data_IF_099817562810
#
_entry.id   IF_099817562810
#
_cell.length_a   1.000
_cell.length_b   1.000
_cell.length_c   1.000
_cell.angle_alpha   90.00
_cell.angle_beta   90.00
_cell.angle_gamma   90.00
#
_symmetry.space_group_name_H-M   'P 1'
#
loop_
_entity.id
_entity.type
_entity.pdbx_description
1 polymer ?
#
# COMPACT_ATOMS: atom_id res chain seq x y z
N UNK A 1 -5.89 32.30 -25.39
CA UNK A 1 -6.07 31.19 -24.27
C UNK A 1 -4.43 30.64 -24.58
N UNK A 2 -3.92 30.49 -23.60
CA UNK A 2 -2.84 30.28 -23.54
C UNK A 2 -2.69 29.13 -22.92
N UNK A 3 -1.86 27.54 -23.91
CA UNK A 3 -2.64 26.55 -23.80
C UNK A 3 -1.37 26.53 -22.45
N UNK A 4 -1.90 25.89 -21.46
CA UNK A 4 -0.81 25.43 -19.88
C UNK A 4 -1.13 23.70 -19.84
N UNK A 5 -0.01 23.09 -19.44
CA UNK A 5 0.19 21.99 -19.29
C UNK A 5 -0.03 20.93 -18.69
N UNK A 6 -1.51 21.13 -17.54
CA UNK A 6 -1.93 20.63 -16.82
C UNK A 6 -1.68 18.93 -16.93
N UNK A 7 -1.83 17.82 -15.95
CA UNK A 7 -1.71 17.15 -15.89
C UNK A 7 -2.97 16.20 -16.37
N UNK A 8 -2.81 15.12 -17.16
CA UNK A 8 -3.90 14.25 -17.18
C UNK A 8 -3.25 12.84 -17.53
N UNK A 9 -4.24 11.42 -17.41
CA UNK A 9 -4.08 10.21 -17.81
C UNK A 9 -3.27 9.88 -18.56
N UNK A 10 -3.04 10.64 -19.45
CA UNK A 10 -1.97 9.93 -20.77
C UNK A 10 -0.50 10.41 -20.73
N UNK A 11 0.18 11.51 -19.17
CA UNK A 11 1.14 11.80 -19.18
C UNK A 11 2.09 10.55 -18.92
N UNK A 12 1.51 9.51 -18.41
CA UNK A 12 2.61 8.56 -17.64
C UNK A 12 3.46 7.61 -18.89
N UNK A 13 2.66 7.77 -20.24
CA UNK A 13 3.36 7.26 -21.52
C UNK A 13 3.82 8.45 -22.12
N UNK A 14 3.59 9.55 -21.95
CA UNK A 14 3.37 10.78 -22.97
C UNK A 14 4.66 10.90 -23.34
N UNK A 15 5.34 10.83 -24.62
CA UNK A 15 7.16 11.59 -25.02
C UNK A 15 7.22 12.99 -24.38
N UNK A 16 6.50 13.49 -24.07
CA UNK A 16 6.61 15.17 -23.68
C UNK A 16 6.16 15.19 -21.77
N UNK A 17 6.26 13.95 -21.38
CA UNK A 17 5.72 14.46 -20.06
C UNK A 17 6.68 15.26 -18.94
N UNK A 18 8.17 15.04 -19.78
CA UNK A 18 8.95 15.66 -18.57
C UNK A 18 9.32 17.49 -18.63
N UNK A 19 9.06 17.78 -20.23
CA UNK A 19 8.95 19.28 -20.76
C UNK A 19 7.83 19.79 -19.86
N UNK A 20 6.83 18.85 -19.80
CA UNK A 20 5.36 19.88 -19.25
C UNK A 20 5.89 19.81 -17.49
N UNK A 21 6.70 18.69 -16.68
CA UNK A 21 6.88 18.90 -15.30
C UNK A 21 7.75 19.77 -15.22
N UNK A 22 8.74 19.81 -15.84
CA UNK A 22 9.74 20.89 -15.86
C UNK A 22 9.22 22.22 -15.65
N UNK A 23 8.10 22.73 -16.68
CA UNK A 23 6.99 24.02 -16.75
C UNK A 23 6.61 23.48 -15.67
N UNK A 24 6.00 23.12 -15.18
CA UNK A 24 4.77 23.04 -13.58
C UNK A 24 5.73 23.14 -12.46
N UNK A 25 7.07 22.79 -12.32
CA UNK A 25 8.21 23.11 -11.05
C UNK A 25 8.93 23.93 -11.37
N UNK A 26 8.70 24.59 -12.36
CA UNK A 26 9.25 26.12 -12.79
C UNK A 26 8.27 27.15 -12.04
N UNK A 27 6.58 26.59 -12.60
CA UNK A 27 5.62 27.60 -11.97
C UNK A 27 4.93 27.69 -10.69
N UNK A 28 5.69 26.68 -10.03
CA UNK A 28 5.30 26.41 -8.85
C UNK A 28 3.81 25.80 -8.61
N UNK A 29 3.24 24.99 -9.84
CA UNK A 29 2.11 25.16 -10.14
C UNK A 29 1.39 23.99 -9.39
N UNK A 30 -0.27 24.18 -8.66
CA UNK A 30 -0.62 23.45 -7.56
C UNK A 30 -0.86 22.16 -8.11
N UNK A 31 -0.72 21.50 -9.44
CA UNK A 31 -0.84 20.35 -9.34
C UNK A 31 0.21 19.63 -8.50
N UNK A 32 1.06 20.10 -8.12
CA UNK A 32 2.20 19.49 -7.28
C UNK A 32 2.17 19.08 -5.86
N UNK A 33 0.58 19.61 -5.44
CA UNK A 33 0.19 19.18 -4.19
C UNK A 33 -0.48 17.97 -4.17
N UNK A 34 0.18 16.87 -3.28
CA UNK A 34 -0.32 15.65 -2.82
C UNK A 34 -1.72 15.59 -3.13
N UNK A 35 -2.43 15.04 -3.82
CA UNK A 35 -4.27 14.42 -3.77
C UNK A 35 -5.05 15.75 -4.21
N UNK A 36 -4.65 16.77 -4.55
CA UNK A 36 -5.35 17.89 -5.34
C UNK A 36 -5.50 17.24 -6.41
N UNK A 37 -7.42 17.71 -6.46
CA UNK A 37 -8.36 17.59 -7.71
C UNK A 37 -8.27 18.44 -8.58
N UNK A 38 -7.83 18.68 -9.92
CA UNK A 38 -8.02 19.64 -11.31
C UNK A 38 -9.18 20.35 -10.54
N UNK A 39 -10.31 20.29 -9.83
CA UNK A 39 -11.62 21.14 -9.74
C UNK A 39 -11.29 21.93 -8.89
N UNK A 40 -10.28 21.53 -7.55
CA UNK A 40 -9.59 21.88 -6.78
C UNK A 40 -8.46 23.49 -7.22
N UNK A 41 -7.91 23.30 -8.30
CA UNK A 41 -6.68 23.99 -8.63
C UNK A 41 -7.76 24.63 -9.77
N UNK A 42 -8.52 24.93 -10.23
CA UNK A 42 -10.01 25.46 -10.78
C UNK A 42 -10.06 26.68 -9.83
N UNK A 43 -10.61 26.27 -8.68
CA UNK A 43 -11.32 26.91 -7.39
C UNK A 43 -10.30 27.64 -6.68
N UNK A 44 -9.39 27.37 -6.37
CA UNK A 44 -7.84 28.04 -5.83
C UNK A 44 -7.79 29.12 -6.70
N UNK A 45 -7.37 28.98 -8.29
CA UNK A 45 -7.39 30.00 -9.13
C UNK A 45 -8.31 31.17 -9.17
N UNK A 46 -9.78 31.11 -9.09
CA UNK A 46 -10.75 31.83 -8.71
C UNK A 46 -10.85 32.64 -7.68
N UNK A 47 -9.96 31.63 -6.53
CA UNK A 47 -9.54 32.36 -5.37
C UNK A 47 -7.76 33.46 -5.46
N UNK A 48 -7.20 33.72 -6.52
CA UNK A 48 -6.26 33.87 -6.41
C UNK A 48 -4.95 33.26 -5.85
N UNK A 49 -5.32 32.01 -6.13
CA UNK A 49 -4.28 31.44 -5.67
C UNK A 49 -3.92 30.42 -6.47
N UNK A 50 -2.46 30.81 -6.91
CA UNK A 50 -2.42 30.10 -8.40
C UNK A 50 -0.96 28.84 -8.40
N UNK A 51 -0.24 28.94 -6.99
CA UNK A 51 0.61 28.35 -6.60
C UNK A 51 0.71 27.52 -5.40
N UNK A 52 1.39 26.51 -5.51
CA UNK A 52 1.93 25.42 -3.92
C UNK A 52 2.30 27.06 -2.94
N UNK A 53 3.53 27.39 -3.01
CA UNK A 53 3.73 28.40 -2.22
C UNK A 53 2.61 29.28 -1.77
N UNK A 54 2.26 29.65 -2.78
CA UNK A 54 0.55 30.76 -2.22
C UNK A 54 -0.66 30.13 -1.37
N UNK A 55 -1.01 28.73 -2.09
CA UNK A 55 -1.75 27.81 -0.94
C UNK A 55 -0.82 27.46 0.19
N UNK A 56 -0.02 27.11 0.44
CA UNK A 56 0.91 26.76 1.82
C UNK A 56 0.75 27.93 2.68
N UNK A 57 0.66 29.39 2.36
CA UNK A 57 0.75 30.50 2.86
C UNK A 57 -0.64 30.76 3.47
N UNK A 58 -1.83 30.43 3.06
CA UNK A 58 -3.26 30.70 3.24
C UNK A 58 -3.30 30.42 4.77
N UNK A 59 -3.84 31.43 5.06
CA UNK A 59 -4.72 31.59 7.06
C UNK A 59 -5.49 30.04 7.57
N UNK A 60 -5.45 29.90 8.54
CA UNK A 60 -6.43 29.10 8.97
C UNK A 60 -7.00 29.82 9.71
N UNK A 61 -8.59 29.68 10.03
CA UNK A 61 -9.70 29.56 9.20
C UNK A 61 -9.63 29.79 8.03
N UNK A 62 -9.71 29.03 6.58
CA UNK A 62 -9.48 29.52 5.26
C UNK A 62 -10.79 30.63 5.04
N UNK A 63 -10.61 31.78 4.44
CA UNK A 63 -10.76 32.77 4.15
C UNK A 63 -12.29 32.88 3.04
N UNK A 64 -11.70 31.84 1.96
CA UNK A 64 -12.53 31.36 0.89
C UNK A 64 -13.99 30.41 1.60
N UNK A 65 -15.00 30.44 1.53
CA UNK A 65 -16.09 28.78 1.28
C UNK A 65 -16.06 28.14 -0.11
N UNK A 66 -16.01 26.89 -0.32
CA UNK A 66 -15.52 26.29 -1.32
C UNK A 66 -17.49 26.12 -1.91
N UNK A 67 -16.88 26.68 -3.19
CA UNK A 67 -18.55 26.52 -3.73
C UNK A 67 -18.53 24.62 -4.42
N UNK A 68 -17.66 24.07 -4.00
CA UNK A 68 -17.69 22.32 -4.30
C UNK A 68 -16.50 22.12 -3.25
N UNK A 69 -17.08 20.50 -2.80
CA UNK A 69 -16.56 19.84 -1.55
C UNK A 69 -16.49 20.24 -0.43
N UNK A 70 -16.13 19.91 0.85
CA UNK A 70 -16.13 20.43 2.08
C UNK A 70 -14.89 21.37 2.03
N UNK A 71 -15.00 22.11 3.01
CA UNK A 71 -13.80 22.94 4.03
C UNK A 71 -12.52 22.16 4.39
N UNK A 72 -13.24 21.33 5.04
CA UNK A 72 -12.11 20.17 5.30
C UNK A 72 -11.18 19.90 4.15
N UNK A 73 -11.71 19.08 2.95
CA UNK A 73 -10.59 18.98 1.56
C UNK A 73 -9.51 20.10 1.33
N UNK A 74 -10.44 21.32 1.82
CA UNK A 74 -9.38 22.56 1.25
C UNK A 74 -8.25 22.78 2.07
N UNK A 75 -8.45 22.23 3.68
CA UNK A 75 -7.59 22.12 4.66
C UNK A 75 -6.41 21.40 4.45
N UNK A 76 -6.82 20.40 3.96
CA UNK A 76 -6.18 19.16 4.03
C UNK A 76 -4.88 19.14 2.43
N UNK A 77 -5.26 20.20 1.55
CA UNK A 77 -4.48 20.30 0.31
C UNK A 77 -3.86 21.32 0.94
N UNK A 78 -4.33 22.22 1.80
CA UNK A 78 -3.32 23.55 2.21
C UNK A 78 -2.60 23.06 3.19
N UNK A 79 -2.91 22.26 4.18
CA UNK A 79 -1.55 21.06 5.10
C UNK A 79 -0.61 20.61 4.06
N UNK A 80 -1.09 19.86 3.57
CA UNK A 80 0.36 19.34 2.10
C UNK A 80 0.63 20.06 1.38
N UNK A 81 0.32 20.96 0.99
CA UNK A 81 1.24 22.47 0.43
C UNK A 81 2.06 22.91 1.20
N UNK A 82 1.43 22.99 3.35
CA UNK A 82 2.37 24.03 3.84
C UNK A 82 3.59 22.98 3.99
N UNK A 83 3.48 21.53 4.25
CA UNK A 83 4.38 20.26 4.85
C UNK A 83 5.93 20.33 3.58
N UNK A 84 4.44 20.26 2.23
CA UNK A 84 5.81 19.87 0.80
C UNK A 84 6.48 21.34 0.51
N UNK A 85 6.12 22.44 0.93
CA UNK A 85 6.70 23.60 0.99
C UNK A 85 8.09 23.88 1.58
N UNK A 86 8.05 23.13 3.13
CA UNK A 86 8.74 23.29 3.99
C UNK A 86 9.64 22.71 3.82
N UNK A 87 9.66 21.32 3.32
CA UNK A 87 10.59 20.06 2.76
C UNK A 87 10.95 20.99 1.56
N UNK A 88 10.77 20.91 0.73
CA UNK A 88 11.08 22.15 -0.45
C UNK A 88 12.80 22.72 0.09
N UNK A 89 12.37 23.78 0.85
CA UNK A 89 13.14 25.01 1.84
C UNK A 89 13.93 24.46 2.18
N UNK A 90 14.12 23.18 2.91
CA UNK A 90 14.59 22.41 4.32
C UNK A 90 15.84 21.44 2.80
N UNK A 91 15.36 21.43 2.27
CA UNK A 91 15.96 20.65 1.57
C UNK A 91 15.69 18.99 2.14
N UNK A 92 14.79 18.67 2.65
CA UNK A 92 14.58 17.31 3.00
C UNK A 92 12.60 16.61 3.15
N UNK A 93 12.84 15.62 3.18
CA UNK A 93 11.55 15.35 3.75
C UNK A 93 10.96 15.85 4.77
N UNK A 94 9.43 16.54 4.93
CA UNK A 94 8.80 16.82 6.62
C UNK A 94 8.04 15.93 6.02
N UNK A 95 7.44 15.11 7.18
CA UNK A 95 6.24 14.48 7.30
C UNK A 95 5.59 14.50 8.76
N UNK A 96 4.54 14.70 8.37
CA UNK A 96 3.60 14.63 10.28
C UNK A 96 2.65 13.76 9.98
N UNK A 97 2.62 12.98 11.62
CA UNK A 97 1.90 12.03 11.58
C UNK A 97 0.31 12.40 12.06
N UNK A 98 -0.53 11.99 11.50
CA UNK A 98 -2.06 12.14 11.73
C UNK A 98 -1.87 11.41 12.84
N UNK A 99 -3.60 12.08 13.48
CA UNK A 99 -3.98 11.51 14.82
C UNK A 99 -3.97 10.43 14.52
N UNK A 100 -3.80 9.25 15.51
CA UNK A 100 -4.31 7.71 15.89
C UNK A 100 -5.38 7.73 16.21
N UNK A 101 -6.30 7.69 15.15
CA UNK A 101 -7.66 6.95 15.66
C UNK A 101 -8.10 5.42 16.13
N UNK A 102 -8.65 4.80 17.04
CA UNK A 102 -8.71 3.91 17.13
C UNK A 102 -9.62 2.89 15.93
N UNK A 103 -9.21 1.99 15.23
CA UNK A 103 -10.36 1.55 14.52
C UNK A 103 -9.84 1.80 12.85
N UNK A 104 -8.63 2.38 12.72
CA UNK A 104 -7.98 2.99 11.52
C UNK A 104 -7.19 2.67 11.18
N UNK A 105 -6.25 2.27 9.70
CA UNK A 105 -4.94 2.22 9.51
C UNK A 105 -4.80 0.68 10.62
N UNK A 106 -3.47 1.10 11.01
CA UNK A 106 -2.47 0.12 11.68
C UNK A 106 -3.39 -0.01 12.80
N UNK A 107 -3.96 0.76 13.60
CA UNK A 107 -4.41 0.30 14.95
C UNK A 107 -6.16 -0.91 14.72
N UNK A 108 -5.79 -1.22 13.51
CA UNK A 108 -7.14 -2.87 13.50
C UNK A 108 -6.25 -4.19 13.47
N UNK A 109 -4.59 -3.56 13.32
CA UNK A 109 -3.93 -5.10 13.09
C UNK A 109 -4.53 -5.75 14.52
N UNK A 110 -3.92 -6.94 14.45
CA UNK A 110 -4.38 -8.47 15.51
C UNK A 110 -2.89 -7.61 16.66
N UNK A 111 -3.03 -7.56 17.47
CA UNK A 111 -2.18 -7.74 18.70
C UNK A 111 -0.89 -8.40 18.43
N UNK A 112 0.06 -8.44 18.38
CA UNK A 112 1.62 -9.33 18.14
C UNK A 112 1.50 -10.65 18.96
N UNK A 113 1.59 -11.27 18.10
CA UNK A 113 1.76 -12.90 18.27
C UNK A 113 3.43 -13.28 18.13
N UNK A 114 4.00 -13.76 19.05
CA UNK A 114 5.51 -14.75 18.78
C UNK A 114 5.55 -15.56 17.71
N UNK A 115 4.06 -16.13 17.47
CA UNK A 115 4.00 -17.28 15.91
C UNK A 115 3.84 -16.81 14.61
N UNK A 116 3.80 -15.06 14.57
CA UNK A 116 3.43 -14.83 13.56
C UNK A 116 4.12 -15.19 12.57
N UNK A 117 4.02 -14.63 11.48
CA UNK A 117 4.44 -15.56 10.04
C UNK A 117 4.32 -14.61 9.02
N UNK A 118 5.58 -13.85 8.07
CA UNK A 118 5.48 -13.04 7.23
C UNK A 118 5.32 -13.90 5.79
N UNK A 119 4.34 -14.00 5.43
CA UNK A 119 4.26 -14.71 4.01
C UNK A 119 4.81 -14.05 2.64
N UNK A 120 5.37 -14.91 1.63
CA UNK A 120 5.66 -14.04 0.52
C UNK A 120 5.98 -15.57 -0.39
N UNK A 121 5.39 -15.47 -1.88
CA UNK A 121 5.61 -16.37 -2.99
C UNK A 121 6.21 -15.76 -4.25
N UNK A 122 7.05 -16.42 -4.68
CA UNK A 122 7.85 -15.71 -5.69
C UNK A 122 6.96 -17.15 -7.01
N UNK A 123 6.76 -16.64 -7.96
CA UNK A 123 5.57 -17.72 -9.09
C UNK A 123 6.12 -17.06 -10.58
N UNK A 124 6.21 -17.80 -11.31
CA UNK A 124 6.29 -17.72 -13.15
C UNK A 124 4.48 -18.58 -13.14
N UNK A 125 4.11 -17.82 -13.88
CA UNK A 125 2.77 -18.03 -14.98
C UNK A 125 3.16 -18.85 -16.18
N UNK A 126 4.23 -18.67 -16.80
CA UNK A 126 4.65 -19.40 -18.00
C UNK A 126 5.19 -21.10 -18.01
N UNK A 127 5.56 -21.48 -17.07
CA UNK A 127 5.85 -22.67 -16.30
C UNK A 127 4.73 -23.69 -17.09
N UNK A 128 5.43 -24.50 -17.70
CA UNK A 128 3.99 -25.39 -18.01
C UNK A 128 2.67 -25.47 -18.82
N UNK A 129 2.14 -25.73 -18.37
CA UNK A 129 0.43 -25.40 -18.18
C UNK A 129 -0.13 -24.35 -17.31
N UNK A 130 0.28 -24.54 -16.19
CA UNK A 130 -0.32 -23.95 -15.25
C UNK A 130 0.57 -23.02 -13.99
N UNK A 131 1.30 -22.42 -14.96
CA UNK A 131 2.45 -21.89 -14.16
C UNK A 131 3.16 -22.62 -12.41
N UNK A 132 4.16 -22.03 -11.98
CA UNK A 132 5.07 -22.88 -10.87
C UNK A 132 5.05 -21.86 -9.71
N UNK A 133 5.00 -21.73 -8.54
CA UNK A 133 5.07 -21.03 -7.76
C UNK A 133 6.61 -21.70 -7.01
N UNK A 134 7.95 -20.88 -7.51
CA UNK A 134 9.20 -21.83 -7.82
C UNK A 134 10.21 -21.54 -6.19
N UNK A 135 9.25 -20.21 -5.46
CA UNK A 135 9.54 -19.95 -4.23
C UNK A 135 8.99 -19.44 -3.13
N UNK A 136 8.38 -20.44 -1.93
CA UNK A 136 7.80 -20.00 -0.90
C UNK A 136 8.96 -19.39 -0.11
N UNK A 137 8.83 -18.26 0.42
CA UNK A 137 9.81 -17.25 1.25
C UNK A 137 8.83 -17.07 2.75
N UNK A 138 9.15 -17.31 3.69
CA UNK A 138 8.56 -16.60 5.06
C UNK A 138 9.76 -16.06 6.06
N UNK A 139 9.10 -15.13 6.69
CA UNK A 139 9.87 -14.68 7.74
C UNK A 139 8.95 -15.16 9.35
N UNK A 140 9.44 -15.01 10.57
CA UNK A 140 9.53 -15.71 11.97
C UNK A 140 10.26 -14.59 13.05
N UNK A 141 9.62 -14.07 14.04
CA UNK A 141 9.64 -13.04 14.97
C UNK A 141 9.53 -13.74 16.32
N UNK A 142 9.79 -15.24 16.46
CA UNK A 142 9.76 -15.71 17.49
C UNK A 142 10.74 -15.37 18.93
N UNK A 143 12.07 -14.83 18.60
CA UNK A 143 13.10 -14.86 19.48
C UNK A 143 13.41 -12.92 19.25
N UNK A 144 12.28 -12.05 19.13
CA UNK A 144 12.71 -10.61 18.66
C UNK A 144 14.21 -10.62 17.68
N UNK A 145 14.17 -11.61 16.99
CA UNK A 145 15.03 -11.03 15.37
C UNK A 145 14.47 -11.39 14.56
N UNK A 146 14.34 -11.39 13.61
CA UNK A 146 13.77 -11.89 11.80
C UNK A 146 14.69 -12.53 11.45
N UNK A 147 14.11 -14.04 11.41
CA UNK A 147 14.64 -15.34 11.01
C UNK A 147 13.67 -16.01 9.23
N UNK A 148 14.66 -15.74 8.17
CA UNK A 148 14.20 -15.89 6.95
C UNK A 148 14.41 -17.07 6.76
N UNK A 149 13.21 -17.50 6.05
CA UNK A 149 13.04 -19.47 6.07
C UNK A 149 12.49 -19.36 4.15
N UNK A 150 12.86 -20.13 3.59
CA UNK A 150 12.34 -20.45 2.11
C UNK A 150 12.55 -21.94 1.94
N UNK A 151 11.79 -22.37 1.06
CA UNK A 151 11.48 -23.63 -0.05
C UNK A 151 11.91 -23.53 -1.41
N UNK A 152 12.97 -23.90 -2.20
CA UNK A 152 12.90 -23.85 -3.52
C UNK A 152 11.82 -24.89 -4.24
N UNK A 153 10.98 -24.54 -5.27
CA UNK A 153 10.52 -25.63 -6.27
C UNK A 153 10.95 -25.74 -7.64
N UNK A 154 10.97 -26.72 -8.10
CA UNK A 154 11.92 -26.13 -9.70
C UNK A 154 10.79 -27.62 -10.26
N UNK A 155 10.14 -27.91 -10.16
CA UNK A 155 8.99 -28.64 -10.95
C UNK A 155 7.55 -28.81 -10.07
N UNK A 156 6.71 -29.51 -10.58
CA UNK A 156 5.49 -29.67 -9.44
C UNK A 156 5.50 -30.60 -8.98
N UNK A 157 6.10 -31.56 -8.29
CA UNK A 157 6.42 -31.92 -7.29
C UNK A 157 7.34 -31.51 -6.34
N UNK A 158 8.14 -30.51 -6.51
CA UNK A 158 8.51 -29.78 -5.56
C UNK A 158 7.93 -28.52 -5.34
N UNK A 159 7.08 -28.15 -5.94
CA UNK A 159 6.23 -27.20 -5.48
C UNK A 159 4.85 -27.56 -4.55
N UNK A 160 4.30 -28.54 -4.98
CA UNK A 160 3.38 -29.86 -3.69
C UNK A 160 4.34 -29.84 -2.93
N UNK A 161 5.60 -29.92 -2.58
CA UNK A 161 5.92 -30.45 -1.35
C UNK A 161 6.52 -29.19 -0.64
N UNK A 162 7.06 -27.88 -1.27
CA UNK A 162 6.95 -26.60 -0.53
C UNK A 162 5.76 -26.10 0.26
N UNK A 163 4.94 -26.54 -0.59
CA UNK A 163 3.22 -26.18 -0.24
C UNK A 163 3.02 -26.72 1.18
N UNK A 164 2.77 -27.93 1.20
CA UNK A 164 2.89 -29.29 2.30
C UNK A 164 3.55 -28.71 3.44
N UNK A 165 4.94 -28.41 3.29
CA UNK A 165 6.07 -28.49 4.35
C UNK A 165 5.43 -27.16 5.10
N UNK A 166 5.61 -26.10 4.03
CA UNK A 166 4.86 -25.08 4.75
C UNK A 166 3.95 -25.06 5.57
N UNK A 167 2.71 -25.32 5.18
CA UNK A 167 1.22 -25.39 5.56
C UNK A 167 1.80 -26.66 7.41
N UNK A 168 2.80 -27.70 6.85
CA UNK A 168 2.70 -28.44 8.22
C UNK A 168 3.05 -27.52 9.28
N UNK A 169 4.51 -26.82 8.65
CA UNK A 169 5.21 -25.64 9.89
C UNK A 169 4.17 -24.57 10.69
N UNK A 170 3.39 -24.07 9.67
CA UNK A 170 2.40 -23.46 10.18
C UNK A 170 1.47 -23.51 11.40
N UNK A 171 0.92 -25.04 10.95
CA UNK A 171 -0.07 -25.57 11.95
C UNK A 171 0.42 -25.96 12.94
N UNK A 172 1.78 -27.02 12.99
CA UNK A 172 2.22 -27.04 14.14
C UNK A 172 2.51 -25.38 15.04
N UNK A 173 2.89 -24.58 14.20
CA UNK A 173 3.52 -23.17 15.40
C UNK A 173 1.71 -23.12 15.81
N UNK A 174 0.41 -22.95 14.96
CA UNK A 174 -0.65 -22.60 15.87
C UNK A 174 -1.11 -23.43 16.66
N UNK A 175 -0.93 -25.08 17.28
CA UNK A 175 -0.91 -25.52 18.32
C UNK A 175 -0.13 -24.73 19.72
N UNK A 176 1.20 -23.79 19.57
CA UNK A 176 1.82 -23.10 20.57
C UNK A 176 1.63 -22.01 20.49
N UNK A 177 1.00 -21.37 19.46
CA UNK A 177 0.79 -19.69 19.12
C UNK A 177 -1.12 -20.02 18.76
N UNK A 178 -1.90 -20.07 19.33
CA UNK A 178 -3.41 -19.70 18.81
C UNK A 178 -3.69 -19.05 18.89
N UNK A 179 -3.19 -17.78 18.65
CA UNK A 179 -3.64 -16.21 18.20
C UNK A 179 -2.64 -15.65 17.45
N UNK A 180 -1.81 -17.05 16.70
CA UNK A 180 -0.86 -16.73 15.64
C UNK A 180 -1.67 -16.10 14.00
N UNK A 181 -0.83 -14.98 13.33
CA UNK A 181 -1.24 -14.56 12.35
C UNK A 181 -0.60 -14.91 11.09
N UNK A 182 -0.98 -14.69 9.83
CA UNK A 182 -0.35 -14.80 8.91
C UNK A 182 -0.30 -13.14 7.90
N UNK A 183 0.49 -12.46 7.87
CA UNK A 183 0.72 -11.52 7.26
C UNK A 183 1.08 -11.82 5.69
N UNK A 184 0.87 -10.74 5.03
CA UNK A 184 0.75 -10.78 3.51
C UNK A 184 0.68 -9.97 2.62
N UNK A 185 0.84 -9.27 1.62
CA UNK A 185 0.63 -7.98 1.02
C UNK A 185 -0.35 -7.70 -0.22
N UNK A 186 -1.29 -7.77 0.03
CA UNK A 186 -2.19 -7.72 -0.96
C UNK A 186 -3.10 -9.51 -1.50
N UNK A 187 -3.40 -9.74 -2.47
CA UNK A 187 -4.62 -10.77 -2.79
C UNK A 187 -4.03 -11.87 -2.96
N UNK A 188 -2.18 -12.04 -3.68
CA UNK A 188 -1.86 -13.36 -4.05
C UNK A 188 -1.97 -14.30 -3.62
N UNK A 189 -0.92 -14.65 -1.96
CA UNK A 189 -0.29 -14.93 -1.56
C UNK A 189 -1.47 -16.26 -1.11
N UNK A 190 -2.71 -15.55 -0.06
CA UNK A 190 -3.91 -16.86 -0.06
C UNK A 190 -4.82 -17.99 -0.96
N UNK A 191 -4.63 -16.70 -2.84
CA UNK A 191 -5.07 -17.33 -3.06
C UNK A 191 -4.51 -18.32 -4.30
N UNK A 192 -3.37 -17.96 -3.95
CA UNK A 192 -2.08 -18.89 -4.23
C UNK A 192 -2.11 -20.10 -3.30
N UNK A 193 -2.23 -20.00 -2.21
CA UNK A 193 -2.44 -21.26 -1.22
C UNK A 193 -3.75 -22.08 -1.36
N UNK A 194 -4.92 -21.21 -1.71
CA UNK A 194 -6.87 -22.02 -2.35
C UNK A 194 -5.95 -22.64 -3.88
N UNK A 195 -5.21 -22.18 -4.36
CA UNK A 195 -5.16 -22.69 -5.30
C UNK A 195 -3.87 -23.79 -5.68
N UNK A 196 -3.39 -23.80 -4.89
CA UNK A 196 -1.96 -24.79 -4.76
C UNK A 196 -3.17 -26.76 -3.72
N UNK A 197 -3.67 -26.06 -2.97
CA UNK A 197 -4.80 -26.47 -2.35
C UNK A 197 -5.35 -27.44 -3.05
N UNK A 198 -6.31 -26.66 -4.07
CA UNK A 198 -7.21 -27.10 -4.98
C UNK A 198 -6.36 -27.76 -6.15
N UNK A 199 -5.24 -27.42 -6.67
CA UNK A 199 -4.57 -28.38 -7.80
C UNK A 199 -3.86 -29.70 -7.22
N UNK A 200 -3.29 -29.85 -6.26
CA UNK A 200 -2.60 -30.59 -5.84
C UNK A 200 -3.99 -31.82 -4.72
N UNK A 201 -4.68 -31.35 -4.49
CA UNK A 201 -5.61 -31.73 -3.70
C UNK A 201 -5.08 -32.20 -2.44
N UNK A 202 -4.21 -31.74 -1.45
CA UNK A 202 -3.75 -32.21 -0.05
C UNK A 202 -3.78 -30.67 0.49
N UNK A 203 -3.55 -30.58 1.92
CA UNK A 203 -3.51 -29.71 2.98
C UNK A 203 -5.24 -28.43 3.15
N UNK A 204 -6.48 -29.69 2.87
CA UNK A 204 -7.98 -29.04 2.52
C UNK A 204 -7.98 -28.42 4.06
N UNK A 205 -8.14 -29.24 5.38
CA UNK A 205 -8.39 -29.04 6.53
C UNK A 205 -7.39 -28.20 7.00
N UNK A 206 -6.43 -28.21 6.67
CA UNK A 206 -5.11 -27.06 7.09
C UNK A 206 -5.76 -25.41 6.66
N UNK A 207 -5.55 -25.73 5.35
CA UNK A 207 -6.33 -23.83 4.54
C UNK A 207 -7.59 -23.63 4.94
N UNK A 208 -8.61 -24.98 5.11
CA UNK A 208 -9.78 -24.29 5.60
C UNK A 208 -9.66 -23.95 6.97
N UNK A 209 -9.22 -24.33 8.34
CA UNK A 209 -9.13 -24.30 9.40
C UNK A 209 -8.11 -23.13 9.76
N UNK A 210 -7.05 -22.19 8.80
CA UNK A 210 -6.59 -21.57 8.92
C UNK A 210 -7.39 -19.86 8.54
N UNK A 211 -8.37 -20.53 7.50
CA UNK A 211 -9.56 -19.29 7.22
C UNK A 211 -10.42 -19.06 7.67
N UNK A 212 -11.45 -20.04 8.61
CA UNK A 212 -12.02 -20.27 9.68
C UNK A 212 -11.99 -19.34 10.72
N UNK A 213 -10.42 -19.53 10.88
CA UNK A 213 -9.68 -18.81 12.18
C UNK A 213 -9.23 -17.26 11.84
N UNK A 214 -9.60 -16.94 10.66
CA UNK A 214 -9.07 -15.53 10.36
C UNK A 214 -7.76 -15.25 10.84
N UNK A 215 -6.63 -16.35 10.32
CA UNK A 215 -4.81 -16.15 10.16
C UNK A 215 -4.60 -15.00 9.11
N UNK A 216 -5.21 -15.11 8.42
CA UNK A 216 -4.74 -14.40 7.20
C UNK A 216 -5.16 -12.84 7.25
N UNK A 217 -4.03 -11.90 7.32
CA UNK A 217 -3.91 -10.61 7.64
C UNK A 217 -3.25 -9.90 6.78
N UNK A 218 -4.17 -9.11 5.50
CA UNK A 218 -3.73 -8.28 4.18
C UNK A 218 -3.25 -7.35 4.63
N UNK A 219 -1.91 -6.91 4.66
CA UNK A 219 -1.15 -5.51 5.32
C UNK A 219 -1.49 -4.27 4.23
N UNK A 220 -1.78 -4.92 3.05
CA UNK A 220 -2.29 -3.47 1.96
C UNK A 220 -3.43 -2.78 2.68
N UNK A 221 -4.34 -3.62 2.57
CA UNK A 221 -5.77 -2.96 3.46
C UNK A 221 -5.24 -1.70 4.54
N UNK A 222 -4.55 -2.36 5.08
CA UNK A 222 -4.27 -1.64 6.55
C UNK A 222 -3.64 -0.03 6.05
N UNK A 223 -2.88 0.07 5.20
CA UNK A 223 -1.98 0.97 4.41
C UNK A 223 -2.38 1.83 3.81
N UNK A 224 -4.04 1.24 2.99
CA UNK A 224 -4.68 2.26 2.09
C UNK A 224 -5.67 2.83 3.01
N UNK A 225 -6.14 2.29 4.17
CA UNK A 225 -7.42 2.60 5.07
C UNK A 225 -7.28 3.71 5.85
N UNK A 226 -6.38 4.85 5.55
CA UNK A 226 -7.19 5.66 6.10
C UNK A 226 -7.85 7.05 5.56
N UNK A 227 -9.31 7.62 6.43
CA UNK A 227 -10.03 8.57 6.01
C UNK A 227 -9.62 9.70 5.60
#
# INVERSE_FOLDING_TARGET
MELYPDPVTHCDICRWWQVCDKRRRLDDHLSLVAGISSLQRVELKDWGIHTLEELSKVPIPIPHKPSRGSVETYLRIREQARVQFEGRIKEKAIYELLDLHAGFGLYKLPEPSPGDIFLDFEGDPFVGSSGLEYLTGWVEVESGAPEYHHIWAFDPVGEKAAFESFLDKVIHKLEKYPDLHIYHFGHYEPSALKRLMGRYATKEYEIDRLLRGKRFVDLAYYFETYP
#
